data_IF_661470915666
#
_entry.id   IF_661470915666
#
_cell.length_a   1.000
_cell.length_b   1.000
_cell.length_c   1.000
_cell.angle_alpha   90.00
_cell.angle_beta   90.00
_cell.angle_gamma   90.00
#
_symmetry.space_group_name_H-M   'P 1'
#
loop_
_entity.id
_entity.type
_entity.pdbx_description
1 polymer ?
#
# COMPACT_ATOMS: atom_id res chain seq x y z
N UNK A 1 -22.30 -28.74 1.13
CA UNK A 1 -21.02 -27.52 2.03
C UNK A 1 -19.82 -27.37 1.48
N UNK A 2 -19.58 -27.81 0.19
CA UNK A 2 -18.56 -28.24 -0.99
C UNK A 2 -18.55 -26.85 -1.50
N UNK A 3 -19.59 -26.18 -2.11
CA UNK A 3 -19.91 -24.99 -3.02
C UNK A 3 -18.53 -23.91 -1.93
N UNK A 4 -18.23 -23.74 -0.91
CA UNK A 4 -17.69 -22.29 -0.42
C UNK A 4 -16.23 -22.57 -0.11
N UNK A 5 -15.90 -23.68 -0.07
CA UNK A 5 -14.14 -24.16 -0.38
C UNK A 5 -14.15 -23.53 -1.63
N UNK A 6 -14.87 -24.15 -2.99
CA UNK A 6 -14.03 -23.48 -4.12
C UNK A 6 -14.47 -22.43 -4.92
N UNK A 7 -15.39 -21.53 -3.79
CA UNK A 7 -15.21 -19.87 -4.11
C UNK A 7 -13.99 -19.22 -3.38
N UNK A 8 -13.74 -19.85 -2.36
CA UNK A 8 -12.64 -19.01 -1.20
C UNK A 8 -11.42 -19.46 -2.04
N UNK A 9 -10.99 -20.73 -2.42
CA UNK A 9 -10.08 -20.85 -2.96
C UNK A 9 -9.76 -20.46 -4.19
N UNK A 10 -10.83 -20.09 -5.05
CA UNK A 10 -10.56 -19.84 -6.93
C UNK A 10 -10.60 -18.03 -6.40
N UNK A 11 -10.94 -17.45 -5.70
CA UNK A 11 -10.85 -16.06 -5.10
C UNK A 11 -9.55 -15.80 -4.90
N UNK A 12 -9.04 -16.54 -3.84
CA UNK A 12 -7.41 -16.49 -3.48
C UNK A 12 -6.37 -16.89 -4.24
N UNK A 13 -6.51 -17.99 -5.38
CA UNK A 13 -5.86 -17.78 -6.87
C UNK A 13 -6.29 -16.45 -7.63
N UNK A 14 -7.37 -15.82 -8.09
CA UNK A 14 -7.86 -15.16 -8.85
C UNK A 14 -7.06 -13.64 -8.44
N UNK A 15 -6.78 -13.52 -7.03
CA UNK A 15 -6.05 -12.28 -6.55
C UNK A 15 -4.61 -12.55 -6.76
N UNK A 16 -4.33 -13.84 -6.66
CA UNK A 16 -2.75 -14.01 -6.40
C UNK A 16 -1.85 -13.76 -6.96
N UNK A 17 -2.75 -13.65 -8.58
CA UNK A 17 -1.76 -13.62 -10.00
C UNK A 17 -1.08 -11.87 -9.92
N UNK A 18 -2.11 -10.62 -8.80
CA UNK A 18 -1.43 -9.23 -8.76
C UNK A 18 -0.56 -9.17 -8.18
N UNK A 19 -0.65 -10.21 -6.67
CA UNK A 19 0.52 -10.42 -5.88
C UNK A 19 1.99 -10.57 -6.90
N UNK A 20 1.56 -11.61 -7.48
CA UNK A 20 3.25 -12.46 -8.53
C UNK A 20 3.72 -10.93 -9.37
N UNK A 21 2.70 -10.30 -9.82
CA UNK A 21 2.90 -9.42 -10.56
C UNK A 21 3.37 -8.44 -10.27
N UNK A 22 3.05 -7.73 -9.19
CA UNK A 22 3.65 -6.66 -8.16
C UNK A 22 4.89 -6.98 -7.73
N UNK A 23 5.01 -8.15 -7.26
CA UNK A 23 6.81 -8.58 -6.67
C UNK A 23 7.71 -7.94 -7.50
N UNK A 24 7.23 -8.95 -9.05
CA UNK A 24 8.04 -9.21 -10.14
C UNK A 24 8.10 -7.41 -10.92
N UNK A 25 7.44 -6.63 -10.82
CA UNK A 25 7.19 -5.16 -11.50
C UNK A 25 8.18 -4.29 -9.88
N UNK A 26 7.60 -5.07 -9.14
CA UNK A 26 8.13 -3.90 -7.85
C UNK A 26 9.50 -3.25 -7.72
N UNK A 27 10.57 -3.90 -8.04
CA UNK A 27 11.95 -4.32 -8.23
C UNK A 27 12.61 -2.90 -9.12
N UNK A 28 11.91 -2.59 -10.44
CA UNK A 28 11.42 -1.58 -11.39
C UNK A 28 11.25 -0.40 -10.96
N UNK A 29 9.40 -0.63 -9.95
CA UNK A 29 8.72 0.26 -9.77
C UNK A 29 9.83 1.17 -8.45
N UNK A 30 10.74 0.45 -7.36
CA UNK A 30 11.54 1.13 -7.07
C UNK A 30 12.99 1.96 -7.30
N UNK A 31 13.07 1.14 -8.84
CA UNK A 31 13.78 2.66 -9.18
C UNK A 31 14.04 3.85 -9.50
N UNK A 32 14.84 4.31 -9.35
CA UNK A 32 15.61 6.14 -8.96
C UNK A 32 15.07 6.74 -10.48
N UNK A 33 14.85 6.20 -11.78
CA UNK A 33 14.82 5.71 -12.69
C UNK A 33 13.30 5.97 -13.15
N UNK A 34 12.77 5.19 -12.49
CA UNK A 34 11.14 5.21 -12.73
C UNK A 34 10.73 6.37 -11.96
N UNK A 35 10.96 6.49 -10.13
CA UNK A 35 10.78 7.52 -9.71
C UNK A 35 10.66 8.91 -10.31
N UNK A 36 11.66 8.68 -11.29
CA UNK A 36 11.96 10.30 -11.57
C UNK A 36 10.68 10.59 -13.02
N UNK A 37 10.81 9.63 -13.94
CA UNK A 37 9.59 9.84 -14.69
C UNK A 37 8.32 9.86 -14.27
N UNK A 38 8.19 9.24 -13.38
CA UNK A 38 6.75 8.57 -12.60
C UNK A 38 6.15 10.09 -11.85
N UNK A 39 7.37 11.16 -11.17
CA UNK A 39 6.99 12.33 -10.73
C UNK A 39 6.57 13.05 -11.21
N UNK A 40 6.88 13.32 -12.68
CA UNK A 40 6.41 14.21 -13.64
C UNK A 40 5.15 14.70 -13.99
N UNK A 41 5.01 15.66 -13.86
CA UNK A 41 3.16 16.20 -14.23
C UNK A 41 2.27 15.40 -15.43
N UNK A 42 3.35 15.57 -16.84
CA UNK A 42 3.05 15.02 -17.55
C UNK A 42 2.13 13.50 -17.84
N UNK A 43 3.13 12.83 -16.89
CA UNK A 43 2.82 11.28 -17.67
C UNK A 43 1.77 10.91 -15.51
N UNK A 44 2.09 11.70 -15.42
CA UNK A 44 0.18 11.66 -14.54
C UNK A 44 -1.32 12.16 -15.06
N UNK A 45 -1.18 13.11 -15.65
CA UNK A 45 -2.06 13.68 -16.71
C UNK A 45 -2.64 12.38 -17.17
N UNK A 46 -1.70 11.96 -18.10
CA UNK A 46 -1.57 10.74 -19.26
C UNK A 46 -2.64 9.80 -18.64
N UNK A 47 -1.59 8.94 -17.53
CA UNK A 47 -2.75 8.15 -16.41
C UNK A 47 -3.34 8.03 -15.36
N UNK A 48 -4.29 9.64 -15.74
CA UNK A 48 -5.25 9.85 -15.58
C UNK A 48 -6.31 10.17 -15.75
N UNK A 49 -6.12 10.41 -17.35
CA UNK A 49 -6.78 10.71 -18.47
C UNK A 49 -7.04 8.92 -18.96
N UNK A 50 -6.07 7.96 -18.91
CA UNK A 50 -6.30 6.54 -19.02
C UNK A 50 -7.38 5.77 -17.95
N UNK A 51 -6.93 6.56 -16.82
CA UNK A 51 -7.60 5.80 -15.50
C UNK A 51 -9.59 6.37 -15.38
N UNK A 52 -9.33 7.53 -16.20
CA UNK A 52 -10.92 8.02 -16.01
C UNK A 52 -11.50 7.00 -17.45
N UNK A 53 -10.78 7.10 -18.19
CA UNK A 53 -11.60 5.83 -19.95
C UNK A 53 -11.99 4.55 -19.25
N UNK A 54 -10.72 4.20 -19.10
CA UNK A 54 -10.64 2.67 -18.57
C UNK A 54 -11.75 2.40 -17.05
N UNK A 55 -12.34 3.39 -16.25
CA UNK A 55 -13.26 3.48 -15.24
C UNK A 55 -14.25 3.56 -15.72
N UNK A 56 -14.15 4.47 -16.62
CA UNK A 56 -15.60 4.95 -17.16
C UNK A 56 -16.40 3.55 -18.14
N UNK A 57 -15.82 3.16 -18.89
CA UNK A 57 -15.94 1.56 -19.55
C UNK A 57 -16.64 0.71 -18.37
N UNK A 58 -15.77 0.40 -17.40
CA UNK A 58 -16.13 -0.49 -15.87
C UNK A 58 -17.01 -0.30 -15.49
N UNK A 59 -17.56 1.21 -15.45
CA UNK A 59 -18.82 1.89 -14.40
C UNK A 59 -20.65 1.17 -15.45
N UNK A 60 -19.72 2.12 -16.67
CA UNK A 60 -20.73 1.64 -18.01
C UNK A 60 -21.17 0.44 -18.22
N UNK A 61 -20.02 -0.50 -18.12
CA UNK A 61 -20.38 -2.58 -18.19
C UNK A 61 -21.56 -2.65 -17.35
N UNK A 62 -20.55 -2.53 -16.36
CA UNK A 62 -21.38 -2.80 -15.07
C UNK A 62 -22.93 -2.35 -14.89
N UNK A 63 -23.50 -1.40 -15.04
CA UNK A 63 -24.42 -0.46 -14.78
C UNK A 63 -25.71 -1.05 -15.83
N UNK A 64 -24.93 -1.27 -17.32
CA UNK A 64 -25.74 -1.86 -18.17
C UNK A 64 -26.55 -3.04 -18.14
N UNK A 65 -25.88 -4.21 -17.86
CA UNK A 65 -25.80 -5.30 -17.29
C UNK A 65 -26.93 -5.78 -15.60
N UNK A 66 -27.96 -5.63 -15.76
CA UNK A 66 -29.14 -6.01 -14.48
C UNK A 66 -29.23 -7.13 -13.27
N UNK A 67 -28.21 -8.56 -14.05
CA UNK A 67 -28.07 -9.58 -13.07
C UNK A 67 -26.91 -9.37 -12.14
N UNK A 68 -26.13 -8.72 -12.60
CA UNK A 68 -25.20 -8.88 -11.03
C UNK A 68 -24.37 -7.53 -11.19
N UNK A 69 -25.25 -6.38 -10.69
CA UNK A 69 -24.48 -4.75 -10.85
C UNK A 69 -23.21 -4.28 -10.71
N UNK A 70 -22.34 -5.51 -9.94
CA UNK A 70 -21.09 -5.34 -9.49
C UNK A 70 -19.74 -6.27 -9.78
N UNK A 71 -20.37 -7.61 -10.40
CA UNK A 71 -19.68 -8.77 -10.35
C UNK A 71 -19.34 -9.25 -11.65
N UNK A 72 -19.98 -8.20 -12.95
CA UNK A 72 -20.27 -8.48 -14.00
C UNK A 72 -19.10 -8.75 -14.76
N UNK A 73 -17.89 -7.70 -14.94
CA UNK A 73 -16.67 -7.66 -15.53
C UNK A 73 -15.53 -8.55 -15.07
N UNK A 74 -15.91 -8.58 -13.51
CA UNK A 74 -15.08 -9.48 -12.28
C UNK A 74 -15.01 -11.11 -12.84
N UNK A 75 -16.58 -11.75 -13.12
CA UNK A 75 -17.02 -12.83 -13.86
C UNK A 75 -16.85 -13.22 -14.88
N UNK A 76 -17.22 -12.02 -15.53
CA UNK A 76 -17.45 -12.68 -17.10
C UNK A 76 -16.41 -11.91 -18.30
N UNK A 77 -15.50 -11.23 -17.40
CA UNK A 77 -14.68 -10.91 -18.83
C UNK A 77 -13.35 -10.20 -17.64
N UNK A 78 -12.79 -11.92 -17.33
CA UNK A 78 -11.94 -11.50 -16.03
C UNK A 78 -10.19 -11.07 -16.36
N UNK A 79 -9.63 -11.31 -18.35
CA UNK A 79 -8.91 -10.35 -18.62
C UNK A 79 -8.74 -9.32 -18.79
N UNK A 80 -9.99 -8.32 -19.20
CA UNK A 80 -10.53 -6.67 -19.46
C UNK A 80 -10.85 -6.10 -17.34
N UNK A 81 -10.91 -7.27 -16.89
CA UNK A 81 -10.33 -6.71 -15.20
C UNK A 81 -8.74 -6.80 -14.98
N UNK A 82 -8.13 -7.74 -15.32
CA UNK A 82 -6.95 -7.50 -14.78
C UNK A 82 -5.96 -6.39 -15.50
N UNK A 83 -6.84 -6.39 -16.92
CA UNK A 83 -6.01 -4.68 -17.51
C UNK A 83 -6.59 -3.19 -17.15
N UNK A 84 -7.77 -3.66 -16.15
CA UNK A 84 -8.35 -2.26 -15.44
C UNK A 84 -7.52 -2.06 -14.31
N UNK A 85 -7.66 -3.17 -13.70
CA UNK A 85 -6.75 -3.55 -12.15
C UNK A 85 -5.38 -2.75 -12.10
N UNK A 86 -4.72 -3.27 -13.44
CA UNK A 86 -3.15 -3.07 -13.88
C UNK A 86 -3.16 -1.39 -14.01
N UNK A 87 -3.85 -0.53 -14.91
CA UNK A 87 -4.16 0.60 -14.78
C UNK A 87 -4.36 1.46 -13.79
N UNK A 88 -4.94 0.90 -12.84
CA UNK A 88 -5.25 1.47 -12.00
C UNK A 88 -4.45 1.56 -10.57
N UNK A 89 -3.35 0.64 -10.59
CA UNK A 89 -2.44 0.09 -10.08
C UNK A 89 -1.25 1.39 -10.19
N UNK A 90 -1.10 1.36 -11.57
CA UNK A 90 -0.13 1.88 -11.99
C UNK A 90 -0.19 3.61 -11.72
N UNK A 91 -1.49 4.11 -12.17
CA UNK A 91 -1.96 5.09 -11.51
C UNK A 91 -1.73 5.62 -10.39
N UNK A 92 -2.08 4.49 -9.30
CA UNK A 92 -1.94 4.81 -7.90
C UNK A 92 -0.45 4.80 -7.55
N UNK A 93 0.55 4.52 -8.58
CA UNK A 93 1.93 4.49 -7.94
C UNK A 93 2.42 5.31 -8.70
N UNK A 94 1.81 6.08 -10.00
CA UNK A 94 2.74 7.45 -10.03
C UNK A 94 1.85 8.91 -9.40
N UNK A 95 0.82 8.18 -8.69
CA UNK A 95 -0.07 10.07 -7.98
C UNK A 95 0.81 9.58 -6.60
N UNK A 96 1.19 8.67 -6.31
CA UNK A 96 2.07 8.36 -4.64
C UNK A 96 3.33 9.08 -5.25
N UNK A 97 4.22 8.91 -6.14
CA UNK A 97 5.39 9.54 -6.84
C UNK A 97 5.26 10.99 -6.70
N UNK A 98 4.58 11.48 -7.12
CA UNK A 98 3.72 12.63 -7.44
C UNK A 98 3.72 13.57 -6.25
N UNK A 99 3.01 12.93 -5.55
CA UNK A 99 2.88 13.49 -4.19
C UNK A 99 3.99 13.26 -3.24
N UNK A 100 5.31 11.94 -3.11
CA UNK A 100 6.50 12.41 -2.45
C UNK A 100 7.06 13.26 -2.67
N UNK A 101 7.16 14.04 -4.10
CA UNK A 101 8.56 15.01 -4.13
C UNK A 101 7.63 16.24 -4.33
N UNK A 102 6.07 16.35 -3.83
CA UNK A 102 5.61 17.80 -3.63
C UNK A 102 6.15 17.53 -1.99
N UNK A 103 6.19 16.83 -1.35
CA UNK A 103 5.85 16.97 0.10
C UNK A 103 4.81 17.41 0.54
N UNK A 104 3.74 16.62 -0.30
CA UNK A 104 2.44 17.88 0.40
C UNK A 104 1.97 16.91 1.66
N UNK A 105 1.90 16.06 1.84
CA UNK A 105 1.49 15.11 3.02
C UNK A 105 2.36 14.47 3.88
N UNK A 106 3.43 15.23 4.49
CA UNK A 106 4.39 14.18 5.20
C UNK A 106 3.65 13.91 7.13
N UNK A 107 2.57 13.64 7.18
CA UNK A 107 1.62 12.92 7.97
C UNK A 107 1.76 11.48 7.26
N UNK A 108 1.37 11.70 5.95
CA UNK A 108 0.88 10.03 5.32
C UNK A 108 2.15 9.60 5.17
N UNK A 109 3.37 9.78 4.73
CA UNK A 109 4.69 9.18 4.88
C UNK A 109 4.67 8.44 6.32
N UNK A 110 4.56 9.75 7.68
CA UNK A 110 4.52 8.65 8.77
C UNK A 110 3.38 7.54 9.06
N UNK A 111 2.18 7.67 8.38
CA UNK A 111 1.07 6.76 8.76
C UNK A 111 1.86 5.50 7.84
N UNK A 112 2.06 5.93 6.68
CA UNK A 112 2.71 4.77 6.11
C UNK A 112 3.73 3.67 6.93
N UNK A 113 4.86 4.06 7.50
CA UNK A 113 6.10 3.67 8.30
C UNK A 113 4.86 2.81 9.61
N UNK A 114 4.19 3.29 9.78
CA UNK A 114 2.93 2.92 10.99
C UNK A 114 2.07 1.58 10.31
N UNK A 115 1.61 1.35 9.11
CA UNK A 115 0.58 0.63 8.46
C UNK A 115 0.62 -0.69 9.01
N UNK A 116 1.75 -0.82 8.84
CA UNK A 116 1.60 -2.88 9.32
C UNK A 116 1.27 -3.24 10.81
N UNK A 117 1.73 -1.70 11.77
CA UNK A 117 1.10 -1.93 12.91
C UNK A 117 -0.16 -1.38 13.49
N UNK A 118 -0.40 -0.36 12.81
CA UNK A 118 -2.03 -0.19 12.51
C UNK A 118 -2.65 -1.61 11.99
N UNK A 119 -2.40 -1.93 10.81
CA UNK A 119 -2.82 -3.08 10.57
C UNK A 119 -3.18 -4.26 11.53
N UNK A 120 -2.38 -4.55 11.99
CA UNK A 120 -2.36 -5.92 12.94
C UNK A 120 -3.33 -5.37 14.11
N UNK A 121 -2.86 -3.89 15.19
CA UNK A 121 -3.70 -3.69 15.89
C UNK A 121 -4.90 -3.08 16.24
N UNK A 122 -5.62 -2.71 15.12
CA UNK A 122 -6.83 -1.86 14.38
C UNK A 122 -7.89 -3.32 14.74
N UNK A 123 -7.95 -4.34 14.51
CA UNK A 123 -8.43 -5.82 14.20
C UNK A 123 -9.01 -5.93 15.85
N UNK A 124 -7.93 -6.10 16.62
CA UNK A 124 -7.76 -6.61 18.27
C UNK A 124 -8.55 -5.26 18.89
N UNK A 125 -8.29 -3.87 18.60
CA UNK A 125 -8.93 -2.59 19.28
C UNK A 125 -10.80 -2.71 18.86
N UNK A 126 -10.82 -2.87 17.42
CA UNK A 126 -11.86 -3.16 16.70
C UNK A 126 -13.30 -3.87 17.87
N UNK A 127 -12.58 -5.05 17.73
CA UNK A 127 -13.08 -6.48 18.41
C UNK A 127 -13.21 -5.76 20.26
N UNK A 128 -12.20 -5.14 20.78
CA UNK A 128 -12.67 -4.88 21.91
C UNK A 128 -13.67 -3.74 21.94
N UNK A 129 -13.63 -2.30 21.30
CA UNK A 129 -14.20 -1.32 20.67
C UNK A 129 -15.69 -2.24 20.99
N UNK A 130 -16.00 -2.86 19.76
CA UNK A 130 -17.40 -3.59 19.98
C UNK A 130 -18.13 -4.21 20.81
N UNK A 131 -16.94 -4.95 21.62
CA UNK A 131 -17.31 -5.62 22.99
C UNK A 131 -17.78 -4.83 24.00
N UNK A 132 -16.70 -3.81 23.93
CA UNK A 132 -17.28 -2.75 25.48
C UNK A 132 -18.42 -1.88 25.18
N UNK A 133 -18.90 -1.40 24.22
CA UNK A 133 -20.03 -0.39 23.39
C UNK A 133 -21.33 -1.71 22.95
N UNK A 134 -21.43 -2.87 22.79
CA UNK A 134 -22.85 -3.97 22.74
C UNK A 134 -22.74 -4.47 24.30
N UNK A 135 -21.17 -5.02 25.20
CA UNK A 135 -21.99 -5.47 26.60
C UNK A 135 -22.22 -4.49 27.62
N UNK A 136 -21.13 -3.37 27.36
CA UNK A 136 -21.08 -2.42 28.44
C UNK A 136 -22.10 -1.37 28.12
N UNK A 137 -22.17 -0.82 27.27
CA UNK A 137 -22.93 0.46 26.93
C UNK A 137 -24.43 0.33 26.40
N UNK A 138 -24.46 -1.50 25.96
CA UNK A 138 -25.84 -1.94 25.81
C UNK A 138 -26.49 -0.98 24.11
N UNK A 139 -25.50 -0.16 24.12
CA UNK A 139 -25.41 0.29 22.06
C UNK A 139 -25.54 -0.76 21.21
N UNK A 140 -26.98 -0.99 20.47
CA UNK A 140 -26.55 -1.93 19.09
C UNK A 140 -27.08 -1.68 17.66
N UNK A 141 -27.02 0.04 17.30
CA UNK A 141 -26.64 0.93 16.83
C UNK A 141 -25.66 0.52 15.80
N UNK A 142 -25.44 -0.28 14.55
CA UNK A 142 -24.45 -0.60 13.80
C UNK A 142 -23.99 0.65 13.35
N UNK A 143 -24.55 1.16 13.14
CA UNK A 143 -23.68 2.61 12.31
C UNK A 143 -22.76 3.01 13.23
N UNK A 144 -23.27 3.64 14.89
CA UNK A 144 -22.51 3.79 15.87
C UNK A 144 -21.53 2.94 16.41
N UNK A 145 -21.43 1.70 16.36
CA UNK A 145 -20.54 1.40 16.48
C UNK A 145 -19.38 1.00 15.68
N UNK A 146 -19.91 1.10 13.92
CA UNK A 146 -19.09 1.23 12.64
C UNK A 146 -18.12 2.63 12.93
N UNK A 147 -18.97 3.67 13.21
CA UNK A 147 -18.14 5.09 12.93
C UNK A 147 -17.54 4.91 14.57
N UNK A 148 -17.28 4.69 15.50
CA UNK A 148 -16.90 4.74 16.86
C UNK A 148 -15.46 3.48 16.74
N UNK A 149 -15.46 2.62 16.11
CA UNK A 149 -15.17 1.57 16.26
C UNK A 149 -13.74 1.40 15.31
N UNK A 150 -14.09 2.68 13.76
CA UNK A 150 -13.12 3.10 12.68
C UNK A 150 -12.20 3.97 13.46
N UNK A 151 -13.27 5.01 14.07
CA UNK A 151 -12.50 6.12 15.38
C UNK A 151 -11.05 5.76 15.74
N UNK A 152 -11.86 4.54 16.89
CA UNK A 152 -11.02 4.35 17.77
C UNK A 152 -9.55 3.40 17.29
N UNK A 153 -10.23 2.73 16.48
CA UNK A 153 -9.67 1.10 15.77
C UNK A 153 -8.35 2.15 14.66
N UNK A 154 -8.20 3.19 14.64
CA UNK A 154 -7.15 4.17 14.12
C UNK A 154 -6.38 5.11 14.74
N UNK A 155 -7.31 5.19 15.71
CA UNK A 155 -6.08 6.49 16.89
C UNK A 155 -5.92 5.53 17.54
N UNK A 156 -6.56 4.68 18.31
CA UNK A 156 -5.72 3.84 19.31
C UNK A 156 -4.57 2.93 18.81
N UNK A 157 -4.27 2.76 17.72
CA UNK A 157 -3.30 1.78 17.00
C UNK A 157 -1.92 2.72 17.19
N UNK A 158 -1.99 4.44 16.91
CA UNK A 158 -1.04 4.93 16.45
C UNK A 158 -0.90 5.33 17.75
N UNK A 159 -1.51 6.20 18.80
CA UNK A 159 -1.50 6.12 19.86
C UNK A 159 0.00 4.80 20.64
N UNK A 160 -0.64 3.77 20.03
CA UNK A 160 -0.36 2.77 20.93
C UNK A 160 1.75 2.60 20.84
N UNK A 161 1.46 2.77 19.33
CA UNK A 161 3.06 2.90 18.13
C UNK A 161 3.61 4.07 19.05
N UNK A 162 3.36 5.32 19.26
CA UNK A 162 3.83 6.36 19.84
C UNK A 162 4.27 5.64 21.49
N UNK A 163 3.72 5.29 21.83
CA UNK A 163 3.72 4.90 23.59
C UNK A 163 4.84 4.30 23.44
N UNK A 164 4.66 2.93 22.76
CA UNK A 164 5.78 1.79 22.34
C UNK A 164 7.73 2.06 22.26
N UNK A 165 7.24 3.16 21.42
CA UNK A 165 8.47 4.21 20.86
C UNK A 165 9.21 4.55 21.67
N UNK A 166 8.27 5.21 22.70
CA UNK A 166 8.88 6.33 23.98
C UNK A 166 9.00 5.02 25.26
N UNK A 167 8.60 3.83 24.87
CA UNK A 167 8.93 3.34 26.52
C UNK A 167 10.32 2.55 25.97
N UNK A 168 11.35 2.71 24.44
CA UNK A 168 12.04 1.97 23.83
C UNK A 168 11.49 0.04 24.18
N UNK A 169 10.83 -0.45 24.22
CA UNK A 169 10.69 -1.40 23.65
C UNK A 169 10.65 -2.05 22.54
N UNK A 170 11.88 -1.52 21.63
CA UNK A 170 12.74 -2.24 20.44
C UNK A 170 11.85 -3.65 20.27
N UNK A 171 12.15 -4.38 21.26
CA UNK A 171 12.08 -6.10 21.16
C UNK A 171 11.17 -6.54 20.70
N UNK A 172 10.04 -5.81 20.68
CA UNK A 172 8.67 -6.37 20.17
C UNK A 172 8.17 -6.08 18.76
N UNK A 173 8.60 -5.23 18.10
CA UNK A 173 8.80 -4.90 16.64
C UNK A 173 10.09 -4.87 16.08
N UNK A 174 10.79 -5.85 16.10
CA UNK A 174 12.17 -5.61 15.20
C UNK A 174 12.13 -6.44 13.92
N UNK A 175 11.51 -5.07 13.28
CA UNK A 175 11.57 -5.43 11.39
C UNK A 175 12.85 -4.45 11.29
N UNK A 176 12.90 -2.99 12.04
CA UNK A 176 13.48 -2.20 11.31
C UNK A 176 15.00 -2.21 11.61
N UNK A 177 16.16 -2.28 10.91
CA UNK A 177 17.72 -2.62 11.27
C UNK A 177 17.57 -1.68 10.38
N UNK A 178 17.82 -0.59 11.34
CA UNK A 178 18.16 1.27 11.14
C UNK A 178 19.69 0.50 10.54
N UNK A 179 19.52 0.51 9.16
CA UNK A 179 20.87 0.81 8.65
C UNK A 179 21.22 1.74 8.70
N UNK A 180 22.23 2.25 9.47
CA UNK A 180 23.07 3.50 9.80
C UNK A 180 23.94 4.07 8.64
N UNK A 181 23.13 5.09 7.77
CA UNK A 181 24.63 5.94 6.81
C UNK A 181 24.74 6.64 7.30
N UNK A 182 25.68 6.65 8.53
CA UNK A 182 27.08 7.28 8.94
C UNK A 182 28.36 6.33 8.86
N UNK A 183 29.21 7.46 8.05
CA UNK A 183 30.83 6.61 7.43
C UNK A 183 30.43 5.81 5.93
N UNK A 184 30.01 6.11 5.23
CA UNK A 184 30.58 6.00 3.94
C UNK A 184 31.07 6.98 3.15
N UNK A 185 31.49 8.76 3.26
CA UNK A 185 31.59 9.18 3.01
C UNK A 185 32.81 10.09 3.13
N UNK A 186 33.63 9.55 3.83
CA UNK A 186 35.15 9.93 4.53
C UNK A 186 36.26 9.09 4.25
N UNK A 187 36.34 8.41 2.94
CA UNK A 187 37.71 7.65 1.90
C UNK A 187 37.92 7.99 0.59
N UNK A 188 37.43 9.13 0.07
CA UNK A 188 38.24 9.54 -1.09
C UNK A 188 39.20 10.73 -0.89
N UNK A 189 40.47 10.36 -0.36
CA UNK A 189 41.65 11.26 -0.90
C UNK A 189 42.81 10.83 -0.56
N UNK A 190 43.33 9.81 -1.13
CA UNK A 190 44.68 9.50 -1.65
C UNK A 190 45.01 8.40 -3.15
N UNK A 191 44.70 8.57 -4.01
CA UNK A 191 44.90 8.03 -5.01
C UNK A 191 46.91 8.99 -5.41
N UNK A 192 47.47 8.75 -5.63
CA UNK A 192 48.70 8.89 -6.69
C UNK A 192 48.92 7.65 -7.38
N UNK A 193 48.30 7.74 -8.49
CA UNK A 193 48.98 7.48 -10.13
C UNK A 193 50.84 7.89 -9.73
N UNK A 194 51.91 6.12 -9.95
CA UNK A 194 52.35 6.40 -11.24
C UNK A 194 53.34 4.97 -11.28
N UNK A 195 52.73 4.12 -12.43
CA UNK A 195 53.32 3.22 -12.94
C UNK A 195 54.79 3.96 -13.95
N UNK A 196 55.88 3.66 -13.47
CA UNK A 196 56.81 3.57 -14.47
C UNK A 196 57.76 2.29 -13.85
N UNK A 197 57.96 1.30 -14.72
CA UNK A 197 59.30 0.58 -15.53
C UNK A 197 60.39 0.84 -14.60
N UNK A 198 61.41 -0.38 -14.48
CA UNK A 198 62.42 -0.88 -14.34
C UNK A 198 63.52 -0.01 -15.00
N UNK A 199 64.73 -0.84 -14.90
CA UNK A 199 66.36 -0.20 -15.33
C UNK A 199 66.99 0.11 -13.80
N UNK A 200 67.85 -0.27 -13.14
CA UNK A 200 69.09 -0.95 -13.03
C UNK A 200 69.66 -1.50 -12.15
#
# INVERSE_FOLDING_TARGET
MDNLHHSFLFDLFHYYIFFVIGDAVGKFLLGQQFKSIASERKYLLIFLLAFIVVQSYFLWANLTHEAAKFMYVEFYQPFIFILISLIGCTFMVFLTCWMDRKRMLPWLTVLGKYSLYIYVAHVIVFAAVRTIMTKVFGITDALIIIFTGMFFGIVVPVILYRLADRFNMRWIFTLERKKGYANAANSNHHVPSTLKTGES
#
